data_IF_952871680369
#
_entry.id   IF_952871680369
#
_cell.length_a   1.000
_cell.length_b   1.000
_cell.length_c   1.000
_cell.angle_alpha   90.00
_cell.angle_beta   90.00
_cell.angle_gamma   90.00
#
_symmetry.space_group_name_H-M   'P 1'
#
loop_
_entity.id
_entity.type
_entity.pdbx_description
1 polymer ?
#
# COMPACT_ATOMS: atom_id res chain seq x y z
N UNK A 1 3.83 12.93 44.21
CA UNK A 1 5.23 13.51 44.42
C UNK A 1 6.14 12.94 43.01
N UNK A 2 6.25 13.31 42.43
CA UNK A 2 7.26 13.37 40.83
C UNK A 2 7.92 15.13 41.33
N UNK A 3 9.33 14.64 41.10
CA UNK A 3 10.23 16.07 41.13
C UNK A 3 10.85 16.09 39.83
N UNK A 4 10.48 17.14 39.43
CA UNK A 4 11.23 18.06 38.18
C UNK A 4 12.50 18.32 38.34
N UNK A 5 13.62 18.08 37.32
CA UNK A 5 14.88 18.46 37.68
C UNK A 5 14.93 19.47 36.32
N UNK A 6 15.72 20.53 36.55
CA UNK A 6 15.74 22.05 35.85
C UNK A 6 16.88 21.30 34.76
N UNK A 7 16.95 22.39 34.02
CA UNK A 7 17.88 22.75 32.53
C UNK A 7 18.92 23.84 33.64
N UNK A 8 20.26 23.57 33.34
CA UNK A 8 21.01 24.60 33.15
C UNK A 8 22.12 24.65 32.73
N UNK A 9 22.24 25.49 31.76
CA UNK A 9 23.10 25.49 30.24
C UNK A 9 25.08 25.75 30.84
N UNK A 10 25.57 26.08 29.98
CA UNK A 10 26.72 26.22 30.24
C UNK A 10 27.35 26.26 28.64
N UNK A 11 27.40 27.84 27.75
CA UNK A 11 28.72 28.71 27.17
C UNK A 11 30.25 28.19 26.77
N UNK A 12 29.84 27.97 25.34
CA UNK A 12 31.59 28.69 24.46
C UNK A 12 32.96 28.06 24.93
N UNK A 13 33.38 27.62 23.89
CA UNK A 13 34.35 27.62 24.07
C UNK A 13 35.44 27.14 22.61
N UNK A 14 35.53 28.43 22.28
CA UNK A 14 36.25 28.53 20.91
C UNK A 14 37.55 28.76 20.78
N UNK A 15 38.10 27.95 20.16
CA UNK A 15 39.76 27.42 20.31
C UNK A 15 40.13 27.01 18.67
N UNK A 16 40.97 27.77 18.24
CA UNK A 16 41.61 27.85 16.93
C UNK A 16 42.63 27.41 17.26
N UNK A 17 43.06 25.99 16.33
CA UNK A 17 44.43 25.75 16.12
C UNK A 17 44.69 25.44 14.25
N UNK A 18 45.99 26.33 14.33
CA UNK A 18 46.30 26.12 12.89
C UNK A 18 47.24 24.97 13.35
N UNK A 19 47.44 24.42 12.07
CA UNK A 19 48.01 23.71 12.21
C UNK A 19 48.82 23.21 10.70
N UNK A 20 49.41 23.42 10.02
CA UNK A 20 49.99 22.92 8.59
C UNK A 20 50.80 21.67 8.82
N UNK A 21 50.28 20.71 8.14
CA UNK A 21 51.15 19.06 7.64
C UNK A 21 51.04 19.21 6.31
N UNK A 22 52.32 19.58 5.53
CA UNK A 22 52.79 19.08 4.00
C UNK A 22 52.67 17.60 4.28
N UNK A 23 51.72 16.95 3.23
CA UNK A 23 52.43 16.15 2.77
C UNK A 23 52.83 15.69 0.98
N UNK A 24 54.00 16.00 0.59
CA UNK A 24 54.25 15.32 -0.73
C UNK A 24 54.39 14.02 -0.98
N UNK A 25 53.56 13.35 -1.94
CA UNK A 25 53.79 12.12 -1.77
C UNK A 25 52.98 11.61 -3.37
N UNK A 26 53.93 11.66 -4.44
CA UNK A 26 53.20 11.38 -5.55
C UNK A 26 52.94 10.19 -6.22
N UNK A 27 51.90 9.96 -6.89
CA UNK A 27 51.60 8.60 -7.52
C UNK A 27 49.98 8.48 -8.09
N UNK A 28 50.11 9.39 -9.18
CA UNK A 28 48.54 9.00 -10.01
C UNK A 28 49.39 7.88 -11.14
N UNK A 29 48.81 6.40 -11.03
CA UNK A 29 49.11 5.05 -11.75
C UNK A 29 48.26 5.71 -12.89
N UNK A 30 48.59 5.57 -14.63
CA UNK A 30 48.18 5.33 -15.38
C UNK A 30 47.06 4.02 -15.75
N UNK A 31 45.67 4.70 -15.71
CA UNK A 31 44.92 4.17 -16.52
C UNK A 31 44.26 4.31 -17.63
N UNK A 32 44.77 3.35 -19.31
CA UNK A 32 44.36 4.10 -20.11
C UNK A 32 42.72 3.73 -20.58
N UNK A 33 41.85 4.58 -19.83
CA UNK A 33 40.57 4.48 -20.95
C UNK A 33 40.67 5.55 -21.96
N UNK A 34 40.22 5.20 -23.18
CA UNK A 34 39.91 5.82 -24.47
C UNK A 34 39.06 6.87 -24.62
N UNK A 35 39.19 8.06 -24.42
CA UNK A 35 38.53 9.15 -24.78
C UNK A 35 37.66 8.76 -26.16
N UNK A 36 36.67 8.58 -26.14
CA UNK A 36 35.94 8.90 -27.72
C UNK A 36 36.21 10.27 -28.24
N UNK A 37 36.84 11.20 -29.16
CA UNK A 37 37.05 12.04 -29.65
C UNK A 37 35.56 12.55 -29.90
N UNK A 38 35.53 13.42 -29.44
CA UNK A 38 33.68 13.93 -29.85
C UNK A 38 34.42 14.83 -30.15
N UNK A 39 34.49 14.41 -32.09
CA UNK A 39 34.44 15.52 -33.01
C UNK A 39 33.25 17.05 -32.86
N UNK A 40 33.58 17.88 -33.24
CA UNK A 40 32.57 18.61 -33.45
C UNK A 40 31.33 18.24 -34.60
N UNK A 41 30.59 17.35 -34.44
CA UNK A 41 29.77 16.86 -35.69
C UNK A 41 28.76 18.40 -36.55
N UNK A 42 30.08 18.89 -37.28
CA UNK A 42 29.16 19.80 -38.08
C UNK A 42 28.26 19.31 -38.82
N UNK A 43 27.16 20.29 -39.05
CA UNK A 43 25.71 19.74 -39.33
C UNK A 43 25.61 19.77 -41.10
N UNK A 44 27.07 19.23 -41.90
CA UNK A 44 26.87 19.58 -43.18
C UNK A 44 27.49 18.27 -43.64
N UNK A 45 28.06 17.34 -42.48
CA UNK A 45 28.30 16.18 -43.46
C UNK A 45 27.56 15.04 -43.30
N UNK A 46 26.40 15.04 -43.97
CA UNK A 46 25.43 13.15 -43.64
C UNK A 46 26.72 12.27 -44.49
N UNK A 47 27.46 11.93 -43.54
CA UNK A 47 27.57 10.41 -43.88
C UNK A 47 27.03 9.01 -44.06
N UNK A 48 27.44 8.78 -45.46
CA UNK A 48 26.37 7.83 -46.20
C UNK A 48 25.99 6.69 -45.19
N UNK A 49 24.65 6.12 -44.98
CA UNK A 49 24.04 5.20 -44.37
C UNK A 49 24.88 4.41 -44.02
N UNK A 50 25.81 3.50 -44.39
CA UNK A 50 26.17 2.54 -44.58
C UNK A 50 27.69 2.37 -43.79
N UNK A 51 27.98 3.58 -43.40
CA UNK A 51 29.33 3.94 -42.51
C UNK A 51 28.81 4.11 -41.33
N UNK A 52 28.09 3.96 -40.60
CA UNK A 52 27.96 3.99 -39.32
C UNK A 52 28.56 2.62 -38.76
N UNK A 53 29.81 2.70 -37.61
CA UNK A 53 30.12 1.77 -37.13
C UNK A 53 29.49 0.69 -36.13
N UNK A 54 29.65 -0.05 -36.64
CA UNK A 54 28.86 -1.54 -35.68
C UNK A 54 28.24 -1.25 -34.36
N UNK A 55 29.15 -0.41 -33.92
CA UNK A 55 29.27 -0.37 -31.94
C UNK A 55 28.68 1.31 -31.71
N UNK A 56 28.23 1.82 -32.91
CA UNK A 56 27.48 3.04 -32.98
C UNK A 56 26.00 2.95 -31.87
N UNK A 57 25.76 3.73 -30.47
CA UNK A 57 24.71 3.55 -30.08
C UNK A 57 23.77 4.03 -30.47
N UNK A 58 22.85 3.83 -31.31
CA UNK A 58 21.46 4.45 -31.76
C UNK A 58 20.31 4.24 -31.09
N UNK A 59 19.84 5.92 -30.28
CA UNK A 59 18.98 6.04 -29.76
C UNK A 59 17.49 5.95 -30.77
N UNK A 60 16.24 5.45 -30.57
CA UNK A 60 15.13 5.70 -31.39
C UNK A 60 14.37 6.39 -30.62
N UNK A 61 14.64 6.59 -29.48
CA UNK A 61 13.77 8.02 -28.37
C UNK A 61 14.46 9.24 -27.92
N UNK A 62 14.57 9.33 -26.74
CA UNK A 62 15.40 10.76 -26.39
C UNK A 62 16.74 10.51 -25.76
N UNK A 63 17.53 11.36 -26.06
CA UNK A 63 18.67 10.95 -25.37
C UNK A 63 19.23 12.54 -24.41
N UNK A 64 19.15 11.49 -22.98
CA UNK A 64 19.16 11.90 -21.74
C UNK A 64 20.39 11.88 -20.90
N UNK A 65 21.22 12.49 -21.35
CA UNK A 65 23.04 12.26 -21.20
C UNK A 65 23.49 11.47 -21.82
N UNK A 66 23.44 10.05 -21.03
CA UNK A 66 24.01 8.80 -21.50
C UNK A 66 22.76 7.79 -21.76
N UNK A 67 21.90 8.31 -21.57
CA UNK A 67 20.69 7.21 -21.55
C UNK A 67 19.52 7.46 -22.84
N UNK A 68 19.34 6.41 -23.10
CA UNK A 68 18.12 6.59 -24.28
C UNK A 68 16.54 6.17 -23.59
N UNK A 69 16.36 7.41 -23.60
CA UNK A 69 14.77 6.86 -22.48
C UNK A 69 13.94 7.34 -23.41
N UNK A 70 12.73 6.66 -23.32
CA UNK A 70 11.03 7.25 -23.45
C UNK A 70 10.19 8.57 -22.81
N UNK A 71 10.64 9.34 -23.07
CA UNK A 71 9.96 10.66 -22.40
C UNK A 71 8.41 10.68 -22.61
N UNK A 72 7.76 9.67 -23.25
CA UNK A 72 6.01 9.50 -23.02
C UNK A 72 5.77 8.45 -22.17
N UNK A 73 6.94 7.73 -21.36
CA UNK A 73 6.31 6.17 -20.66
C UNK A 73 7.67 6.35 -19.64
N UNK A 74 8.53 6.35 -19.63
CA UNK A 74 9.62 6.59 -18.48
C UNK A 74 8.99 7.53 -17.17
N UNK A 75 8.76 7.20 -16.16
CA UNK A 75 8.27 8.15 -14.60
C UNK A 75 9.43 8.52 -14.37
N UNK A 76 10.59 8.33 -14.95
CA UNK A 76 12.06 8.91 -14.23
C UNK A 76 11.99 10.14 -15.13
N UNK A 77 11.83 10.08 -16.51
CA UNK A 77 11.86 11.66 -17.62
C UNK A 77 10.53 11.74 -18.32
N UNK A 78 9.66 11.88 -17.36
CA UNK A 78 8.38 12.33 -18.33
C UNK A 78 8.19 13.41 -18.82
N UNK A 79 7.94 13.41 -20.35
CA UNK A 79 7.93 14.30 -21.08
C UNK A 79 9.51 15.37 -21.30
N UNK A 80 10.05 15.17 -20.29
CA UNK A 80 11.65 15.89 -20.59
C UNK A 80 13.06 14.98 -19.58
N UNK A 81 13.91 15.05 -20.12
CA UNK A 81 15.35 14.38 -19.59
C UNK A 81 15.27 14.69 -17.77
N UNK A 82 14.68 15.54 -17.08
CA UNK A 82 14.99 16.21 -15.80
C UNK A 82 13.99 16.03 -14.91
N UNK A 83 12.95 15.29 -15.46
CA UNK A 83 11.46 15.50 -15.02
C UNK A 83 10.91 13.95 -14.60
N UNK A 84 11.52 14.41 -13.70
CA UNK A 84 10.47 12.73 -12.46
C UNK A 84 9.92 12.61 -12.07
N UNK A 85 9.08 12.27 -12.21
CA UNK A 85 7.22 11.70 -11.22
C UNK A 85 7.18 11.35 -9.99
N UNK A 86 6.60 12.12 -9.31
CA UNK A 86 6.46 11.64 -7.43
C UNK A 86 6.15 10.05 -7.53
N UNK A 87 6.77 8.80 -6.51
CA UNK A 87 6.54 7.48 -6.87
C UNK A 87 4.80 6.78 -7.00
N UNK A 88 4.35 7.56 -6.56
CA UNK A 88 2.86 6.89 -6.95
C UNK A 88 2.41 7.84 -8.28
N UNK A 89 3.08 8.37 -9.27
CA UNK A 89 2.65 9.04 -9.99
C UNK A 89 3.09 8.47 -11.52
N UNK A 90 1.89 7.95 -12.39
CA UNK A 90 2.38 7.23 -13.73
C UNK A 90 3.17 8.30 -14.50
N UNK A 91 3.66 7.95 -16.02
CA UNK A 91 4.15 9.24 -16.83
C UNK A 91 2.98 9.10 -18.04
N UNK A 92 2.25 9.92 -17.78
CA UNK A 92 1.27 10.45 -19.13
C UNK A 92 1.75 11.65 -19.94
N UNK A 93 2.46 11.74 -20.95
CA UNK A 93 3.69 12.58 -21.33
C UNK A 93 2.68 14.16 -22.31
N UNK A 94 2.67 15.12 -21.62
CA UNK A 94 3.97 15.66 -21.07
C UNK A 94 4.03 15.32 -19.45
N UNK A 95 2.96 15.18 -19.06
CA UNK A 95 2.66 15.30 -17.68
C UNK A 95 2.52 14.16 -17.06
N UNK A 96 2.92 14.33 -15.32
CA UNK A 96 3.21 13.26 -13.96
C UNK A 96 1.32 12.84 -13.87
N UNK A 97 1.01 11.99 -13.91
CA UNK A 97 -0.60 11.92 -13.56
C UNK A 97 -0.71 10.84 -12.40
N UNK A 98 -1.58 11.44 -11.34
CA UNK A 98 -1.66 11.25 -10.15
C UNK A 98 -2.27 9.84 -9.98
N UNK A 99 -2.82 8.88 -9.11
CA UNK A 99 -3.93 8.03 -9.21
C UNK A 99 -5.15 8.83 -8.37
N UNK A 100 -6.42 8.92 -9.32
CA UNK A 100 -7.50 9.32 -8.81
C UNK A 100 -8.00 8.70 -7.61
N UNK A 101 -7.95 7.29 -7.87
CA UNK A 101 -8.87 6.52 -7.31
C UNK A 101 -8.24 5.29 -6.92
N UNK A 102 -8.05 4.69 -5.30
CA UNK A 102 -7.33 3.54 -5.19
C UNK A 102 -8.35 2.64 -4.47
N UNK A 103 -9.86 3.10 -4.86
CA UNK A 103 -10.59 2.49 -3.74
C UNK A 103 -10.94 1.27 -3.51
N UNK A 104 -11.40 0.48 -2.48
CA UNK A 104 -11.80 -1.04 -2.46
C UNK A 104 -12.84 -1.48 -3.94
N UNK A 105 -12.56 -2.66 -4.56
CA UNK A 105 -13.40 -2.98 -5.58
C UNK A 105 -14.72 -3.16 -4.77
N UNK A 106 -14.68 -3.45 -4.24
CA UNK A 106 -15.94 -4.10 -2.93
C UNK A 106 -15.75 -3.97 -1.87
N UNK A 107 -16.72 -4.09 -1.23
CA UNK A 107 -16.53 -4.17 0.84
C UNK A 107 -16.19 -5.51 0.72
N UNK A 108 -14.93 -5.54 1.29
CA UNK A 108 -14.82 -7.39 1.52
C UNK A 108 -13.62 -8.12 0.13
N UNK A 109 -12.98 -7.18 -0.58
CA UNK A 109 -12.56 -7.23 -1.50
C UNK A 109 -10.97 -8.16 -0.29
N UNK A 110 -10.93 -8.37 0.36
CA UNK A 110 -9.91 -8.96 1.18
C UNK A 110 -8.62 -9.34 0.50
N UNK A 111 -7.73 -9.15 0.61
CA UNK A 111 -6.29 -10.49 0.15
C UNK A 111 -5.91 -10.81 1.33
N UNK A 112 -6.04 -9.77 2.72
CA UNK A 112 -5.03 -10.69 3.57
C UNK A 112 -5.55 -9.38 4.71
N UNK A 113 -5.81 -10.29 6.19
CA UNK A 113 -5.92 -9.70 7.31
C UNK A 113 -4.80 -9.98 7.79
N UNK A 114 -3.61 -8.72 8.26
CA UNK A 114 -2.59 -9.24 8.93
C UNK A 114 -2.93 -8.52 10.67
N UNK A 115 -2.82 -9.50 11.31
CA UNK A 115 -3.54 -8.88 12.72
C UNK A 115 -1.86 -8.76 13.18
N UNK A 116 -1.94 -7.59 13.84
CA UNK A 116 -0.12 -7.01 14.15
C UNK A 116 -0.04 -7.31 15.59
N UNK A 117 -0.88 -8.03 16.33
CA UNK A 117 -0.40 -8.30 17.99
C UNK A 117 1.48 -8.42 18.36
N UNK A 118 1.75 -8.55 16.86
CA UNK A 118 3.50 -8.81 16.72
C UNK A 118 4.08 -7.46 16.50
N UNK A 119 3.41 -6.35 16.02
CA UNK A 119 4.03 -5.09 15.38
C UNK A 119 3.84 -3.71 16.21
N UNK A 120 4.47 -3.68 17.22
CA UNK A 120 4.31 -3.17 18.13
C UNK A 120 3.00 -2.45 18.57
N UNK A 121 2.99 -1.59 20.11
CA UNK A 121 1.56 -2.12 20.96
C UNK A 121 1.15 -1.13 20.38
N UNK A 122 0.81 -0.45 18.84
CA UNK A 122 0.29 0.98 18.61
C UNK A 122 -0.19 0.72 16.87
N UNK A 123 -0.22 -0.62 16.55
CA UNK A 123 -0.68 -0.69 15.32
C UNK A 123 -1.67 -1.92 15.61
N UNK A 124 -3.00 -1.24 14.93
CA UNK A 124 -3.72 -1.99 15.71
C UNK A 124 -4.55 -3.03 14.59
N UNK A 125 -4.24 -2.56 13.09
CA UNK A 125 -3.93 -3.86 12.37
C UNK A 125 -3.70 -3.39 10.72
N UNK A 126 -3.50 -3.92 10.08
CA UNK A 126 -3.18 -3.99 8.47
C UNK A 126 -3.89 -4.69 7.61
N UNK A 127 -4.67 -4.28 6.86
CA UNK A 127 -5.93 -4.59 5.81
C UNK A 127 -4.95 -4.62 4.49
N UNK A 128 -4.81 -5.74 3.42
CA UNK A 128 -4.94 -5.58 1.85
C UNK A 128 -6.32 -6.29 1.22
N UNK A 129 -6.12 -4.88 0.41
CA UNK A 129 -7.31 -5.13 -0.25
C UNK A 129 -7.50 -5.04 -2.09
N UNK A 130 -7.97 -5.68 -2.80
CA UNK A 130 -7.98 -4.86 -4.16
C UNK A 130 -8.48 -4.49 -4.47
N UNK A 131 -7.96 -3.20 -5.27
CA UNK A 131 -8.40 -1.83 -5.70
C UNK A 131 -9.05 -1.84 -7.04
N UNK A 132 -9.51 -1.15 -7.49
CA UNK A 132 -10.84 -0.69 -8.83
C UNK A 132 -9.24 -0.61 -10.11
N UNK A 133 -8.12 -0.08 -9.51
CA UNK A 133 -7.30 -0.03 -10.55
C UNK A 133 -6.38 -1.49 -11.40
N UNK A 134 -6.92 -2.61 -10.55
CA UNK A 134 -6.65 -4.20 -10.43
C UNK A 134 -5.39 -4.63 -9.74
N UNK A 135 -4.89 -3.63 -9.11
CA UNK A 135 -3.72 -3.75 -7.99
C UNK A 135 -3.86 -4.10 -6.75
N UNK A 136 -3.07 -4.54 -5.92
CA UNK A 136 -3.41 -4.60 -4.48
C UNK A 136 -3.14 -3.14 -3.81
N UNK A 137 -3.57 -3.04 -2.64
CA UNK A 137 -3.48 -1.73 -2.06
C UNK A 137 -3.50 -2.20 -0.18
N UNK A 138 -2.98 -1.39 0.47
CA UNK A 138 -3.19 -1.76 1.87
C UNK A 138 -3.91 -0.64 2.89
N UNK A 139 -4.48 -0.66 3.66
CA UNK A 139 -4.89 0.10 4.45
C UNK A 139 -4.53 -0.19 6.09
N UNK A 140 -3.52 0.90 6.46
CA UNK A 140 -2.95 0.59 7.84
C UNK A 140 -3.74 1.50 9.07
N UNK A 141 -4.42 0.92 9.96
CA UNK A 141 -4.73 1.50 10.75
C UNK A 141 -4.18 1.90 12.60
N UNK A 142 -3.20 2.92 12.68
CA UNK A 142 -2.49 2.68 13.88
C UNK A 142 -3.19 3.88 15.00
N UNK A 143 -3.99 3.25 15.90
CA UNK A 143 -4.84 3.69 17.04
C UNK A 143 -3.96 3.51 18.08
N UNK A 144 -4.31 3.89 19.22
CA UNK A 144 -4.30 4.41 20.68
C UNK A 144 -5.02 3.08 21.07
N UNK A 145 -5.10 2.20 22.29
CA UNK A 145 -5.94 1.18 22.86
C UNK A 145 -7.09 1.56 23.03
N UNK A 146 -6.83 3.07 23.36
CA UNK A 146 -8.55 3.75 23.95
C UNK A 146 -9.32 4.35 23.00
N UNK A 147 -9.33 4.30 21.56
CA UNK A 147 -10.00 5.01 20.92
C UNK A 147 -11.60 4.62 20.72
N UNK A 148 -11.98 6.09 21.12
CA UNK A 148 -13.79 5.81 21.20
C UNK A 148 -14.01 5.13 19.97
N UNK A 149 -15.00 4.02 20.40
CA UNK A 149 -16.24 3.15 19.02
C UNK A 149 -17.89 4.88 19.02
N UNK A 150 -17.99 4.72 17.63
CA UNK A 150 -19.41 5.67 18.05
C UNK A 150 -19.38 6.54 17.67
N UNK A 151 -18.17 7.35 17.41
CA UNK A 151 -17.98 8.88 17.76
C UNK A 151 -17.00 9.33 15.86
N UNK A 152 -17.74 10.34 15.79
CA UNK A 152 -16.59 10.96 14.53
C UNK A 152 -15.35 11.54 14.90
N UNK A 153 -14.26 11.20 14.58
CA UNK A 153 -12.73 11.72 14.97
C UNK A 153 -12.45 12.44 13.97
N UNK A 154 -12.14 13.31 13.58
CA UNK A 154 -11.53 14.64 12.66
C UNK A 154 -10.27 14.17 12.43
N UNK A 155 -9.43 13.57 11.81
CA UNK A 155 -8.13 12.94 11.35
C UNK A 155 -7.24 14.08 11.26
N UNK A 156 -7.58 15.62 10.66
CA UNK A 156 -6.79 16.82 10.96
C UNK A 156 -6.49 17.01 12.23
N UNK A 157 -6.92 16.72 13.25
CA UNK A 157 -6.65 16.76 14.71
C UNK A 157 -5.29 15.87 15.15
N UNK A 158 -4.78 16.85 15.86
CA UNK A 158 -3.15 16.41 16.54
C UNK A 158 -3.06 15.15 17.50
N UNK A 159 -4.14 15.10 17.83
CA UNK A 159 -4.56 13.34 18.33
C UNK A 159 -5.48 12.34 17.44
N UNK A 160 -5.53 12.56 16.43
CA UNK A 160 -6.24 11.53 15.89
C UNK A 160 -4.92 10.19 15.42
N UNK A 161 -5.63 9.08 15.37
CA UNK A 161 -5.28 8.19 14.78
C UNK A 161 -4.95 8.18 13.35
N UNK A 162 -3.22 7.60 13.26
CA UNK A 162 -2.91 7.78 11.76
C UNK A 162 -3.49 6.60 11.21
N UNK A 163 -4.30 7.06 9.85
CA UNK A 163 -4.86 6.30 8.71
C UNK A 163 -3.46 6.15 7.66
N UNK A 164 -2.88 5.22 7.49
CA UNK A 164 -1.85 5.23 6.48
C UNK A 164 -2.40 4.09 5.36
N UNK A 165 -2.51 4.35 4.30
CA UNK A 165 -2.58 3.63 2.62
C UNK A 165 -1.08 2.70 2.25
N UNK A 166 -1.12 1.89 1.47
CA UNK A 166 -0.02 1.30 0.87
C UNK A 166 -0.51 1.19 -0.58
N UNK A 167 -0.14 1.92 -1.30
CA UNK A 167 -0.16 2.02 -3.01
C UNK A 167 0.61 0.59 -4.11
N UNK A 168 -0.09 0.06 -4.42
CA UNK A 168 0.19 -0.74 -5.89
C UNK A 168 1.12 -1.57 -4.70
N UNK A 169 0.88 -2.50 -4.06
CA UNK A 169 1.36 -3.24 -2.61
C UNK A 169 1.80 -4.44 -4.05
N UNK A 170 2.55 -4.79 -3.53
CA UNK A 170 3.72 -5.98 -4.24
C UNK A 170 3.29 -7.25 -3.19
N UNK A 171 2.34 -8.33 -3.04
CA UNK A 171 2.03 -9.02 -1.99
C UNK A 171 2.75 -10.78 -2.14
N UNK A 172 4.13 -10.52 -3.27
CA UNK A 172 5.00 -11.64 -2.88
C UNK A 172 6.10 -10.97 -2.51
N UNK A 173 6.66 -9.61 -2.26
CA UNK A 173 7.81 -9.20 -1.82
C UNK A 173 6.97 -8.03 -0.58
N UNK A 174 6.06 -8.31 -0.21
CA UNK A 174 5.78 -7.43 0.69
C UNK A 174 6.42 -5.23 0.37
N UNK A 175 6.18 -5.06 -0.40
CA UNK A 175 7.15 -4.29 -0.96
C UNK A 175 5.55 -3.12 -1.11
N UNK A 176 5.28 -1.74 -0.90
CA UNK A 176 4.85 -0.84 -1.83
C UNK A 176 5.58 0.45 -2.84
N UNK A 177 4.83 0.43 -3.65
CA UNK A 177 5.34 1.55 -4.73
C UNK A 177 5.13 2.66 -4.12
N UNK A 178 4.22 3.62 -3.56
CA UNK A 178 4.39 4.81 -2.48
C UNK A 178 3.10 4.34 -1.56
N UNK A 179 3.77 5.24 -0.20
CA UNK A 179 3.02 5.38 1.04
C UNK A 179 1.73 6.73 1.07
N UNK A 180 0.44 7.02 1.31
CA UNK A 180 -0.23 7.88 2.02
C UNK A 180 -0.57 7.88 2.87
N UNK A 181 -0.43 9.12 3.37
CA UNK A 181 -1.42 9.25 4.78
C UNK A 181 -2.81 10.12 4.52
N UNK A 182 -3.60 9.81 5.67
CA UNK A 182 -4.86 10.31 5.34
C UNK A 182 -4.40 11.65 6.65
N UNK A 183 -4.47 12.82 5.75
CA UNK A 183 -3.75 14.34 6.71
C UNK A 183 -5.38 14.99 7.01
N UNK A 184 -6.55 14.82 6.32
CA UNK A 184 -7.85 15.10 6.77
C UNK A 184 -8.89 13.99 6.46
N UNK A 185 -10.34 14.77 6.77
CA UNK A 185 -11.58 13.71 6.80
C UNK A 185 -11.99 13.17 8.42
N UNK A 186 -12.77 12.46 8.11
CA UNK A 186 -14.07 12.12 9.66
C UNK A 186 -13.17 10.41 9.32
N UNK A 187 -13.07 10.06 10.24
CA UNK A 187 -12.67 8.30 10.79
C UNK A 187 -14.26 8.43 11.64
N UNK A 188 -14.58 7.00 11.53
CA UNK A 188 -15.38 6.63 12.46
C UNK A 188 -15.26 5.21 12.92
N UNK A 189 -15.08 4.55 13.84
CA UNK A 189 -14.88 3.62 14.10
C UNK A 189 -16.56 3.09 14.95
N UNK A 190 -16.92 2.20 14.13
CA UNK A 190 -18.09 1.48 14.33
C UNK A 190 -18.43 0.65 15.68
N UNK A 191 -17.33 -0.14 15.72
CA UNK A 191 -17.62 -1.14 17.15
C UNK A 191 -15.62 -1.69 16.91
N UNK A 192 -15.67 -2.31 17.84
CA UNK A 192 -14.50 -3.27 18.19
C UNK A 192 -15.44 -4.77 18.37
N UNK A 193 -14.14 -5.61 17.87
CA UNK A 193 -14.21 -7.29 17.81
C UNK A 193 -13.24 -7.69 18.78
N UNK A 194 -13.97 -9.49 18.77
CA UNK A 194 -12.78 -9.72 19.85
C UNK A 194 -10.77 -9.49 19.38
N UNK A 195 -10.65 -9.42 17.78
CA UNK A 195 -9.41 -9.56 17.42
C UNK A 195 -9.61 -8.32 16.46
N UNK A 196 -9.97 -7.01 16.48
CA UNK A 196 -9.75 -5.79 15.99
C UNK A 196 -11.00 -4.71 15.75
N UNK A 197 -10.95 -3.83 14.78
CA UNK A 197 -11.96 -3.02 14.86
C UNK A 197 -12.36 -3.44 13.14
N UNK A 198 -13.95 -2.48 13.20
CA UNK A 198 -14.17 -2.11 11.72
C UNK A 198 -15.14 -0.52 11.73
N UNK A 199 -14.45 -0.20 10.76
CA UNK A 199 -15.04 1.72 10.83
C UNK A 199 -15.45 1.93 9.21
N UNK A 200 -15.37 3.57 9.35
CA UNK A 200 -15.54 4.35 7.79
C UNK A 200 -14.24 5.59 8.40
N UNK A 201 -13.96 5.83 6.98
CA UNK A 201 -13.16 6.60 6.62
C UNK A 201 -13.88 7.49 5.71
N UNK A 202 -14.04 8.61 5.67
CA UNK A 202 -15.01 9.66 5.09
C UNK A 202 -14.74 10.61 4.23
N UNK A 203 -14.91 11.27 3.33
CA UNK A 203 -14.05 12.57 2.83
C UNK A 203 -12.47 12.77 3.23
N UNK A 204 -12.13 12.00 2.98
CA UNK A 204 -10.42 12.22 3.55
C UNK A 204 -9.45 12.29 2.26
N UNK A 205 -8.93 13.70 2.72
CA UNK A 205 -7.77 14.20 1.64
C UNK A 205 -6.76 13.35 2.53
N UNK A 206 -5.85 12.27 1.00
CA UNK A 206 -4.53 11.96 1.17
C UNK A 206 -3.58 12.44 0.37
N UNK A 207 -2.51 12.23 1.27
CA UNK A 207 -1.09 13.21 0.80
C UNK A 207 0.15 11.91 0.57
N UNK A 208 0.79 11.78 -0.05
CA UNK A 208 2.12 11.16 -0.47
C UNK A 208 3.32 11.27 0.42
N UNK A 209 3.05 10.33 1.42
CA UNK A 209 4.34 10.03 2.24
C UNK A 209 5.53 9.08 2.06
N UNK A 210 6.64 9.53 2.48
CA UNK A 210 8.07 8.49 1.95
C UNK A 210 7.86 7.43 3.56
N UNK A 211 7.10 6.10 2.77
CA UNK A 211 7.12 5.05 4.13
C UNK A 211 8.09 4.60 4.97
N UNK A 212 9.64 4.99 4.75
CA UNK A 212 10.61 4.89 5.10
C UNK A 212 10.85 5.56 6.53
N UNK A 213 10.61 7.49 5.89
CA UNK A 213 11.28 8.83 6.50
C UNK A 213 9.86 9.06 7.24
N UNK A 214 8.79 8.79 6.58
CA UNK A 214 7.18 9.38 7.48
C UNK A 214 7.55 10.76 6.80
N UNK A 215 8.23 11.21 6.19
CA UNK A 215 7.70 12.60 5.58
C UNK A 215 7.13 12.62 4.55
N UNK A 216 6.52 14.29 3.82
CA UNK A 216 5.92 14.52 2.82
C UNK A 216 6.76 14.68 1.75
N UNK A 217 6.20 13.80 1.00
CA UNK A 217 6.63 13.96 -0.58
C UNK A 217 6.69 15.47 -1.25
N UNK A 218 7.30 15.74 -1.73
CA UNK A 218 7.35 17.01 -2.33
C UNK A 218 6.89 17.32 -3.30
N UNK A 219 5.81 17.92 -4.05
CA UNK A 219 5.19 17.37 -5.47
C UNK A 219 4.63 16.26 -5.07
N UNK A 220 4.18 15.78 -4.34
CA UNK A 220 3.87 14.40 -4.27
C UNK A 220 2.17 14.41 -4.62
N UNK A 221 1.80 12.98 -4.75
CA UNK A 221 0.83 12.81 -5.27
C UNK A 221 -0.66 13.68 -4.45
N UNK A 222 -1.99 13.81 -4.06
CA UNK A 222 -2.69 13.96 -3.33
C UNK A 222 -3.87 13.83 -4.12
N UNK A 223 -4.33 13.02 -3.36
CA UNK A 223 -6.32 12.16 -3.21
C UNK A 223 -7.10 12.29 -2.75
N UNK A 224 -8.10 13.72 -3.02
CA UNK A 224 -9.17 14.17 -2.51
C UNK A 224 -10.14 13.01 -2.15
N UNK A 225 -11.34 13.32 -1.19
CA UNK A 225 -12.58 12.65 -1.10
C UNK A 225 -12.51 11.31 -0.87
N UNK A 226 -11.52 10.55 -0.67
CA UNK A 226 -11.45 9.33 -0.15
C UNK A 226 -12.90 8.92 0.79
N UNK A 227 -13.43 7.95 0.35
CA UNK A 227 -14.22 7.25 1.56
C UNK A 227 -14.02 5.36 0.78
N UNK A 228 -13.65 4.93 2.53
CA UNK A 228 -13.32 3.58 2.75
C UNK A 228 -14.16 2.80 3.70
N UNK A 229 -14.68 1.78 3.55
CA UNK A 229 -15.49 0.83 5.20
C UNK A 229 -14.44 -0.17 4.84
N UNK A 230 -13.74 -0.21 6.25
CA UNK A 230 -12.73 -1.42 6.40
C UNK A 230 -13.72 -2.18 7.90
N UNK A 231 -12.85 -3.24 7.82
CA UNK A 231 -13.00 -4.09 9.18
C UNK A 231 -11.73 -5.28 9.34
N UNK A 232 -11.01 -4.85 10.53
CA UNK A 232 -9.51 -5.20 10.31
C UNK A 232 -10.27 -6.51 12.06
N UNK A 233 -9.62 -7.45 11.33
CA UNK A 233 -9.82 -8.85 12.39
C UNK A 233 -10.99 -10.01 11.79
N UNK A 234 -10.44 -10.83 11.73
CA UNK A 234 -11.02 -11.82 11.30
C UNK A 234 -13.13 -11.83 11.81
N UNK A 235 -12.94 -11.66 13.27
CA UNK A 235 -14.46 -11.40 13.77
C UNK A 235 -15.22 -10.00 13.49
N UNK A 236 -14.71 -9.23 12.22
CA UNK A 236 -15.09 -7.89 12.22
C UNK A 236 -15.05 -7.97 10.50
N UNK A 237 -14.93 -8.54 9.97
CA UNK A 237 -15.64 -9.07 8.65
C UNK A 237 -17.30 -8.72 8.58
N UNK A 238 -17.53 -8.26 7.99
CA UNK A 238 -19.16 -8.41 8.04
C UNK A 238 -19.35 -10.07 7.37
N UNK A 239 -19.95 -10.86 8.25
CA UNK A 239 -20.70 -11.74 7.04
C UNK A 239 -21.22 -12.09 6.24
N UNK A 240 -20.64 -12.72 5.34
CA UNK A 240 -21.67 -12.55 4.08
C UNK A 240 -22.86 -13.33 3.46
N UNK A 241 -23.92 -12.67 3.96
CA UNK A 241 -25.16 -13.46 4.29
C UNK A 241 -25.38 -14.06 5.14
N UNK A 242 -25.83 -13.21 6.66
CA UNK A 242 -26.68 -13.98 7.50
C UNK A 242 -27.71 -12.58 7.30
N UNK A 243 -28.36 -13.21 6.36
CA UNK A 243 -29.93 -11.86 6.50
C UNK A 243 -30.70 -12.28 7.90
N UNK A 244 -31.54 -11.55 8.32
CA UNK A 244 -32.01 -11.45 9.97
C UNK A 244 -32.30 -12.95 9.95
N UNK A 245 -31.53 -13.52 11.16
CA UNK A 245 -31.95 -14.34 11.97
C UNK A 245 -33.19 -14.32 12.55
N UNK A 246 -34.29 -14.60 11.80
CA UNK A 246 -35.63 -14.79 12.28
C UNK A 246 -35.49 -16.03 13.71
N UNK A 247 -35.05 -15.31 14.73
CA UNK A 247 -35.04 -16.64 16.13
C UNK A 247 -36.38 -16.62 16.50
N UNK A 248 -37.17 -17.40 15.58
CA UNK A 248 -38.33 -18.28 16.31
C UNK A 248 -37.88 -19.30 17.02
N UNK A 249 -38.28 -19.39 18.01
CA UNK A 249 -37.81 -20.63 19.15
C UNK A 249 -38.23 -22.08 18.49
N UNK A 250 -36.84 -22.43 18.51
CA UNK A 250 -37.06 -23.95 18.19
C UNK A 250 -37.77 -25.26 18.82
N UNK A 251 -38.85 -25.38 18.36
CA UNK A 251 -39.60 -26.21 19.22
C UNK A 251 -38.66 -27.60 18.89
N UNK A 252 -38.07 -28.26 20.49
CA UNK A 252 -37.79 -29.58 20.50
C UNK A 252 -39.02 -30.24 20.64
N UNK A 253 -39.59 -30.71 20.07
CA UNK A 253 -40.71 -32.21 19.98
C UNK A 253 -39.77 -33.23 20.17
N UNK A 254 -40.34 -34.27 21.02
CA UNK A 254 -39.56 -35.58 21.23
C UNK A 254 -39.43 -36.18 20.43
N UNK A 255 -38.26 -37.28 20.17
CA UNK A 255 -38.48 -38.07 18.81
C UNK A 255 -39.13 -39.42 19.55
N UNK A 256 -39.56 -39.89 18.75
CA UNK A 256 -40.48 -41.24 19.00
C UNK A 256 -39.77 -42.45 18.46
N UNK A 257 -39.34 -42.95 19.26
CA UNK A 257 -38.62 -44.06 19.72
C UNK A 257 -39.60 -45.47 19.16
N UNK A 258 -39.90 -45.83 17.83
CA UNK A 258 -40.56 -46.54 17.65
C UNK A 258 -39.89 -48.16 17.51
N UNK A 259 -39.95 -49.23 18.82
CA UNK A 259 -39.36 -50.71 18.70
C UNK A 259 -39.89 -51.45 17.66
N UNK A 260 -39.23 -51.59 16.69
CA UNK A 260 -39.78 -52.85 16.05
C UNK A 260 -39.35 -53.99 16.87
N UNK A 261 -40.30 -54.92 17.17
CA UNK A 261 -40.35 -56.45 17.51
C UNK A 261 -41.34 -57.59 16.47
N UNK A 262 -40.90 -58.90 16.65
CA UNK A 262 -41.36 -59.32 15.77
C UNK A 262 -42.55 -59.96 15.96
N UNK A 263 -43.11 -61.07 14.66
CA UNK A 263 -44.29 -61.77 14.88
C UNK A 263 -44.13 -62.19 13.07
N UNK A 264 -43.96 -63.48 13.58
CA UNK A 264 -44.10 -64.90 12.58
C UNK A 264 -45.21 -65.17 12.10
N UNK A 265 -45.17 -65.92 11.06
CA UNK A 265 -45.51 -67.01 10.23
C UNK A 265 -47.46 -67.10 9.86
N UNK A 266 -47.84 -67.43 8.73
CA UNK A 266 -48.67 -68.25 8.32
C UNK A 266 -48.70 -68.29 7.12
N UNK A 267 -49.45 -69.91 6.44
CA UNK A 267 -49.29 -70.76 5.02
C UNK A 267 -51.09 -70.98 4.94
N UNK A 268 -51.35 -70.79 4.13
CA UNK A 268 -52.60 -70.79 3.47
C UNK A 268 -52.80 -70.99 2.08
N UNK A 269 -53.09 -72.18 1.74
CA UNK A 269 -53.59 -72.52 0.14
C UNK A 269 -54.65 -72.16 -0.84
N UNK A 270 -54.49 -72.46 -1.76
CA UNK A 270 -55.48 -73.04 -2.86
C UNK A 270 -56.28 -71.66 -3.80
N UNK A 271 -55.92 -72.17 -5.41
CA UNK A 271 -56.44 -72.47 -6.71
C UNK A 271 -57.37 -71.36 -7.57
N UNK A 272 -57.12 -71.47 -9.12
CA UNK A 272 -57.47 -71.26 -9.84
C UNK A 272 -58.31 -69.96 -10.45
N UNK A 273 -58.27 -70.04 -12.09
CA UNK A 273 -58.94 -69.86 -12.74
C UNK A 273 -57.55 -68.89 -13.59
N UNK A 274 -57.49 -69.25 -14.90
CA UNK A 274 -58.37 -69.69 -15.90
C UNK A 274 -57.94 -68.31 -17.28
N UNK A 275 -57.54 -68.85 -18.11
CA UNK A 275 -57.04 -68.64 -19.33
C UNK A 275 -56.07 -68.53 -20.54
#
# INVERSE_FOLDING_TARGET
>A
MWTMRPVAGLRSGLVALAGALVWLGAGCGDGGGSKPDAAPISLFDAAPPDAAPPDAFVCTKTMCGTECVDLETDPRHCGACDNACPPAADCAAPDCVCPSNFVPAAPGALFSQMNTEQVAPDILGLMVFAGTDGNAHALIAMFAPDVATGVDIDLASADAPTIGFGYQVDTANFTLRSGFLATSGTLRLDHACAEGVAGTVTGAKLEEYDVFSMTPVTDGCAIDDVDVTFAIGADCAPTPDAGPADAGPADAGPADAGSADAGSADAGSADAAGL
#
